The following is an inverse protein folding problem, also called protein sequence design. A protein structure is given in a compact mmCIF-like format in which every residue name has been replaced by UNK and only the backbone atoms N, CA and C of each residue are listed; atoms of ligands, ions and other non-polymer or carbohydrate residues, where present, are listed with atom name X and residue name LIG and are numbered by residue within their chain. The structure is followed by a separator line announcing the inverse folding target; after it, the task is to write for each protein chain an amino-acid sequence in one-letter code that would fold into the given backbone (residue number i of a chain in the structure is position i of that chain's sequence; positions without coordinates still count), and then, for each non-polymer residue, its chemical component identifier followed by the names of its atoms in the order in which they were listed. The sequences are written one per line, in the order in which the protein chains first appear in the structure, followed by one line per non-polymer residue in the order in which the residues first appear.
data_IF_603680277419
#
_entry.id   IF_603680277419
#
_cell.length_a   1.000
_cell.length_b   1.000
_cell.length_c   1.000
_cell.angle_alpha   90.00
_cell.angle_beta   90.00
_cell.angle_gamma   90.00
#
_symmetry.space_group_name_H-M   'P 1'
#
loop_
_entity.id
_entity.type
_entity.pdbx_description
1 polymer ?
#
# COMPACT_ATOMS: atom_id res chain seq x y z
N UNK A 1 -34.39 -54.19 42.04
CA UNK A 1 -35.22 -53.05 40.93
C UNK A 1 -33.94 -52.60 39.88
N UNK A 2 -33.95 -54.10 39.08
CA UNK A 2 -32.98 -54.00 37.84
C UNK A 2 -33.94 -53.03 36.93
N UNK A 3 -33.46 -51.77 36.14
CA UNK A 3 -33.61 -50.81 35.34
C UNK A 3 -33.51 -52.20 34.14
N UNK A 4 -34.48 -51.82 33.48
CA UNK A 4 -34.24 -52.64 31.64
C UNK A 4 -33.38 -52.36 30.99
N UNK A 5 -32.62 -53.38 30.46
CA UNK A 5 -31.37 -52.91 29.44
C UNK A 5 -31.12 -51.99 28.36
N UNK A 6 -32.05 -51.39 27.75
CA UNK A 6 -32.40 -49.93 27.08
C UNK A 6 -32.55 -48.90 27.88
N UNK A 7 -32.66 -48.48 29.33
CA UNK A 7 -32.00 -47.53 29.55
C UNK A 7 -30.93 -46.50 29.57
N UNK A 8 -29.92 -47.95 29.81
CA UNK A 8 -28.57 -47.79 29.77
C UNK A 8 -27.97 -47.09 27.98
N UNK A 9 -28.48 -47.63 27.62
CA UNK A 9 -28.25 -47.25 25.68
C UNK A 9 -28.38 -45.85 25.45
N UNK A 10 -29.98 -45.54 26.06
CA UNK A 10 -30.72 -43.99 26.16
C UNK A 10 -29.77 -43.02 26.69
N UNK A 11 -29.20 -43.40 28.08
CA UNK A 11 -28.13 -42.20 28.64
C UNK A 11 -27.01 -42.48 28.43
N UNK A 12 -26.44 -43.31 27.57
CA UNK A 12 -24.86 -43.45 26.34
C UNK A 12 -25.44 -42.34 25.69
N UNK A 13 -26.05 -42.60 24.35
CA UNK A 13 -26.64 -41.83 23.32
C UNK A 13 -26.64 -40.06 23.81
N UNK A 14 -28.01 -40.04 25.18
CA UNK A 14 -27.62 -38.51 25.30
C UNK A 14 -26.39 -37.86 26.14
N UNK A 15 -25.07 -38.39 26.64
CA UNK A 15 -24.14 -38.23 26.92
C UNK A 15 -23.36 -38.12 26.17
N UNK A 16 -23.14 -38.87 24.66
CA UNK A 16 -22.53 -38.80 23.48
C UNK A 16 -23.18 -37.35 22.49
N UNK A 17 -24.33 -37.07 22.89
CA UNK A 17 -25.08 -36.23 22.15
C UNK A 17 -24.36 -34.74 23.07
N UNK A 18 -24.74 -34.80 24.23
CA UNK A 18 -24.04 -33.84 25.40
C UNK A 18 -22.83 -33.64 25.41
N UNK A 19 -21.33 -34.89 25.41
CA UNK A 19 -20.28 -34.71 24.51
C UNK A 19 -19.83 -34.05 23.61
N UNK A 20 -20.59 -34.36 22.33
CA UNK A 20 -20.75 -33.60 20.57
C UNK A 20 -20.98 -32.10 21.16
N UNK A 21 -22.43 -32.31 22.10
CA UNK A 21 -22.65 -30.29 21.74
C UNK A 21 -21.30 -29.66 22.51
N UNK A 22 -21.17 -30.44 23.52
CA UNK A 22 -19.70 -29.95 24.49
C UNK A 22 -18.68 -29.81 23.81
N UNK A 23 -18.09 -30.52 23.01
CA UNK A 23 -16.76 -30.36 21.81
C UNK A 23 -17.33 -29.37 21.00
N UNK A 24 -18.73 -29.49 20.82
CA UNK A 24 -18.57 -28.60 19.45
C UNK A 24 -18.89 -27.00 19.81
N UNK A 25 -19.36 -26.82 21.20
CA UNK A 25 -19.44 -25.67 22.25
C UNK A 25 -17.97 -25.09 22.38
N UNK A 26 -17.34 -26.28 22.88
CA UNK A 26 -15.61 -25.65 23.27
C UNK A 26 -14.93 -25.81 22.69
N UNK A 27 -14.94 -25.85 20.96
CA UNK A 27 -14.43 -25.19 19.94
C UNK A 27 -15.00 -24.32 19.61
N UNK A 28 -16.23 -23.58 20.07
CA UNK A 28 -16.61 -22.22 20.09
C UNK A 28 -16.15 -21.11 20.85
N UNK A 29 -15.10 -21.70 22.00
CA UNK A 29 -14.39 -20.66 22.78
C UNK A 29 -13.16 -19.69 22.44
N UNK A 30 -13.41 -19.58 20.73
CA UNK A 30 -12.61 -18.87 19.94
C UNK A 30 -12.09 -17.98 20.66
N UNK A 31 -11.69 -17.02 20.78
CA UNK A 31 -11.20 -15.82 21.00
C UNK A 31 -12.00 -15.11 19.60
N UNK A 32 -13.02 -15.03 20.05
CA UNK A 32 -14.34 -13.80 19.55
C UNK A 32 -13.24 -12.87 18.29
N UNK A 33 -12.54 -13.32 17.53
CA UNK A 33 -12.31 -12.12 16.41
C UNK A 33 -12.40 -11.13 16.40
N UNK A 34 -11.92 -10.19 16.71
CA UNK A 34 -13.24 -8.24 16.55
C UNK A 34 -12.98 -8.18 14.91
N UNK A 35 -14.53 -8.05 14.43
CA UNK A 35 -14.84 -7.45 13.11
C UNK A 35 -14.30 -6.15 13.29
N UNK A 36 -13.25 -6.05 13.01
CA UNK A 36 -12.16 -4.70 12.88
C UNK A 36 -11.64 -4.53 12.01
N UNK A 37 -11.25 -3.43 11.17
CA UNK A 37 -9.95 -2.70 10.24
C UNK A 37 -8.97 -3.01 10.79
N UNK A 38 -7.96 -3.47 10.26
CA UNK A 38 -6.61 -3.59 10.98
C UNK A 38 -6.06 -2.06 11.46
N UNK A 39 -6.35 -1.32 10.87
CA UNK A 39 -5.91 0.15 11.02
C UNK A 39 -7.48 0.96 10.36
N UNK A 40 -7.32 2.28 11.28
CA UNK A 40 -8.89 3.03 11.20
C UNK A 40 -7.91 4.26 9.76
N UNK A 41 -6.56 4.09 9.35
CA UNK A 41 -5.88 5.46 8.31
C UNK A 41 -5.80 4.22 7.50
N UNK A 42 -5.66 4.00 6.02
CA UNK A 42 -4.60 3.31 5.22
C UNK A 42 -4.07 4.61 4.31
N UNK A 43 -2.83 4.27 3.63
CA UNK A 43 -2.15 4.96 2.65
C UNK A 43 -2.20 4.21 1.60
N UNK A 44 -2.34 4.80 0.41
CA UNK A 44 -2.28 4.16 -0.87
C UNK A 44 -2.47 4.96 -1.94
N UNK A 45 -1.74 4.26 -3.31
CA UNK A 45 -1.24 4.96 -4.26
C UNK A 45 -2.23 4.20 -5.18
N UNK A 46 -2.03 4.94 -6.36
CA UNK A 46 -2.90 4.63 -7.55
C UNK A 46 -1.86 5.30 -8.97
N UNK A 47 -1.45 4.62 -9.70
CA UNK A 47 -0.46 4.85 -10.59
C UNK A 47 -1.52 5.96 -11.83
N UNK A 48 -1.49 6.74 -12.40
CA UNK A 48 -1.64 7.60 -13.65
C UNK A 48 -1.38 6.51 -14.87
N UNK A 49 -2.58 6.44 -15.59
CA UNK A 49 -2.58 5.62 -16.99
C UNK A 49 -2.47 4.51 -16.41
N UNK A 50 -2.34 3.62 -15.31
CA UNK A 50 -2.69 2.27 -15.63
C UNK A 50 -3.78 2.00 -15.56
N UNK A 51 -3.83 0.56 -16.14
CA UNK A 51 -4.66 0.14 -16.44
C UNK A 51 -5.91 -0.65 -15.13
N UNK A 52 -6.83 -0.35 -16.06
CA UNK A 52 -8.51 -0.01 -14.84
C UNK A 52 -8.40 -1.02 -14.17
N UNK A 53 -7.63 -2.95 -14.37
CA UNK A 53 -7.46 -3.78 -13.63
C UNK A 53 -6.67 -4.04 -12.56
N UNK A 54 -5.90 -2.55 -12.67
CA UNK A 54 -4.84 -2.72 -11.44
C UNK A 54 -5.32 -2.22 -10.11
N UNK A 55 -4.76 -2.85 -9.12
CA UNK A 55 -4.81 -2.11 -7.56
C UNK A 55 -4.36 -1.58 -7.12
N UNK A 56 -4.48 -0.26 -6.39
CA UNK A 56 -4.03 0.92 -5.07
C UNK A 56 -2.79 -0.29 -4.72
N UNK A 57 -1.44 0.45 -4.74
CA UNK A 57 -0.22 -0.48 -3.35
C UNK A 57 -0.87 0.44 -2.65
N UNK A 58 -0.11 -0.28 -1.42
CA UNK A 58 -0.20 0.67 -0.13
C UNK A 58 1.73 0.48 0.65
N UNK A 59 1.91 1.69 0.89
CA UNK A 59 3.49 1.61 1.25
C UNK A 59 3.55 1.43 2.62
N UNK A 60 2.29 1.02 3.42
CA UNK A 60 2.08 0.31 4.33
C UNK A 60 2.33 -0.57 5.16
N UNK A 61 3.13 -1.27 5.83
CA UNK A 61 3.18 -2.81 6.39
C UNK A 61 1.84 -3.17 6.99
N UNK A 62 0.99 -2.78 7.25
CA UNK A 62 -0.31 -3.32 7.73
C UNK A 62 -0.98 -3.45 6.86
N UNK A 63 -1.31 -5.43 6.76
CA UNK A 63 -3.11 -5.88 5.69
C UNK A 63 -3.86 -4.79 5.79
N UNK A 64 -4.38 -4.31 4.99
CA UNK A 64 -5.77 -3.44 4.74
C UNK A 64 -6.85 -4.73 4.63
N UNK A 65 -7.76 -4.43 5.45
CA UNK A 65 -9.30 -5.45 5.22
C UNK A 65 -9.04 -5.73 6.98
N UNK A 66 -9.98 -6.87 6.87
CA UNK A 66 -10.46 -7.31 8.40
C UNK A 66 -10.22 -8.81 8.32
N UNK A 67 -10.25 -9.01 9.48
CA UNK A 67 -9.91 -10.46 9.81
C UNK A 67 -11.80 -11.53 9.37
N UNK A 68 -11.58 -12.83 9.12
CA UNK A 68 -12.65 -13.38 8.81
C UNK A 68 -13.21 -13.62 10.35
N UNK A 69 -14.23 -13.66 10.91
CA UNK A 69 -15.03 -14.12 12.08
C UNK A 69 -15.35 -15.28 12.06
N UNK A 70 -15.56 -16.11 11.17
CA UNK A 70 -16.33 -17.67 10.81
C UNK A 70 -15.73 -18.27 9.71
N UNK A 71 -15.79 -19.20 9.98
CA UNK A 71 -15.36 -19.68 7.90
C UNK A 71 -16.24 -19.68 7.28
N UNK A 72 -17.66 -19.57 7.30
CA UNK A 72 -18.82 -19.40 6.73
C UNK A 72 -19.41 -17.90 6.29
N UNK A 73 -18.31 -17.12 7.31
CA UNK A 73 -18.48 -15.72 6.81
C UNK A 73 -18.33 -14.90 5.46
N UNK A 74 -19.33 -13.89 4.81
CA UNK A 74 -18.72 -13.25 3.68
C UNK A 74 -18.60 -12.03 3.97
N UNK A 75 -17.75 -11.38 3.90
CA UNK A 75 -17.54 -10.08 3.86
C UNK A 75 -17.39 -9.35 2.76
N UNK A 76 -18.15 -8.18 2.72
CA UNK A 76 -18.18 -7.50 1.44
C UNK A 76 -17.76 -6.44 1.64
N UNK A 77 -16.62 -5.19 0.90
CA UNK A 77 -16.67 -4.05 1.11
C UNK A 77 -17.29 -3.10 0.17
N UNK A 78 -17.51 -1.70 0.67
CA UNK A 78 -18.04 -0.90 -0.20
C UNK A 78 -17.90 0.60 0.15
N UNK A 79 -17.76 1.26 -0.91
CA UNK A 79 -17.21 2.45 -0.84
C UNK A 79 -18.28 3.33 -0.25
N UNK A 80 -18.52 4.29 0.90
CA UNK A 80 -19.73 4.69 1.22
C UNK A 80 -19.75 6.34 1.51
N UNK A 81 -18.47 6.75 1.05
CA UNK A 81 -18.10 8.16 1.67
C UNK A 81 -16.76 8.30 0.27
N UNK A 82 -16.69 9.60 0.19
CA UNK A 82 -15.49 10.59 -0.33
C UNK A 82 -15.38 10.51 -2.32
N UNK A 83 -15.70 9.11 -2.81
CA UNK A 83 -16.44 8.66 -4.22
C UNK A 83 -17.64 9.07 -4.93
N UNK A 84 -17.57 10.64 -4.76
CA UNK A 84 -19.16 10.85 -5.48
C UNK A 84 -19.51 10.73 -6.82
N UNK A 85 -18.28 10.27 -7.90
CA UNK A 85 -17.90 10.23 -9.06
C UNK A 85 -18.40 8.87 -9.62
N UNK A 86 -17.68 8.13 -8.23
CA UNK A 86 -17.87 6.46 -8.73
C UNK A 86 -16.61 5.83 -9.66
N UNK A 87 -15.30 6.79 -8.96
CA UNK A 87 -14.01 6.84 -9.83
C UNK A 87 -13.78 5.31 -9.18
N UNK A 88 -13.69 5.19 -8.34
CA UNK A 88 -13.05 3.97 -7.12
C UNK A 88 -14.40 2.95 -7.47
N UNK A 89 -13.43 1.32 -7.24
CA UNK A 89 -14.11 -0.06 -7.08
C UNK A 89 -13.09 -0.93 -6.10
N UNK A 90 -13.95 -0.70 -5.17
CA UNK A 90 -13.79 -2.09 -3.68
C UNK A 90 -13.93 -3.37 -4.20
N UNK A 91 -13.21 -4.42 -4.00
CA UNK A 91 -13.01 -5.78 -3.90
C UNK A 91 -12.71 -6.16 -2.91
N UNK A 92 -13.31 -7.84 -2.29
CA UNK A 92 -12.87 -8.52 -1.43
C UNK A 92 -11.87 -9.52 -2.19
N UNK A 93 -11.01 -9.55 -1.11
CA UNK A 93 -9.63 -11.00 -1.45
C UNK A 93 -9.89 -11.93 -0.23
N UNK A 94 -10.52 -12.94 -0.34
CA UNK A 94 -10.22 -13.98 0.87
C UNK A 94 -9.09 -14.39 1.06
N UNK A 95 -8.14 -14.85 2.10
CA UNK A 95 -6.68 -16.16 2.19
C UNK A 95 -7.06 -16.19 3.69
N UNK A 96 -7.04 -17.45 3.57
CA UNK A 96 -6.98 -18.55 4.83
C UNK A 96 -8.24 -17.24 5.85
N UNK A 97 -8.24 -16.81 7.32
CA UNK A 97 -9.17 -16.37 8.25
C UNK A 97 -8.73 -14.86 7.79
N UNK A 98 -8.40 -14.09 6.72
CA UNK A 98 -8.13 -12.80 6.16
C UNK A 98 -9.08 -12.42 5.26
N UNK A 99 -10.00 -11.07 5.41
CA UNK A 99 -10.72 -10.72 3.81
C UNK A 99 -9.82 -9.01 3.60
N UNK A 100 -9.20 -9.33 2.59
CA UNK A 100 -7.97 -8.50 2.45
C UNK A 100 -9.16 -7.47 1.42
N UNK A 101 -8.73 -5.94 1.80
CA UNK A 101 -9.35 -5.03 0.72
C UNK A 101 -8.26 -4.84 -0.90
N UNK A 102 -9.01 -4.48 -1.60
CA UNK A 102 -8.19 -4.28 -2.80
C UNK A 102 -9.50 -2.51 -3.49
N UNK A 103 -8.48 -2.03 -3.84
CA UNK A 103 -8.57 -0.44 -4.53
C UNK A 103 -8.45 -0.92 -6.20
N UNK A 104 -9.43 -0.29 -6.71
CA UNK A 104 -8.74 0.06 -8.05
C UNK A 104 -9.66 1.48 -8.89
N UNK A 105 -9.46 1.86 -9.72
CA UNK A 105 -9.98 2.46 -10.86
C UNK A 105 -11.27 1.72 -11.28
N UNK A 106 -12.42 2.43 -11.28
CA UNK A 106 -13.30 1.95 -11.70
C UNK A 106 -13.24 2.24 -13.69
N UNK A 107 -13.27 1.32 -14.08
CA UNK A 107 -13.31 1.09 -15.67
C UNK A 107 -14.33 1.58 -16.40
N UNK A 108 -14.07 2.81 -16.93
CA UNK A 108 -15.33 2.96 -17.52
C UNK A 108 -14.52 3.41 -19.34
N UNK A 109 -14.39 2.44 -19.98
CA UNK A 109 -14.23 2.07 -21.27
C UNK A 109 -12.92 2.75 -21.68
N UNK A 110 -11.87 1.88 -20.96
CA UNK A 110 -10.23 1.36 -21.79
C UNK A 110 -9.65 3.61 -21.75
N UNK A 111 -10.23 4.05 -20.82
CA UNK A 111 -9.42 5.28 -20.51
C UNK A 111 -8.79 5.35 -19.72
N UNK A 112 -7.17 5.35 -19.54
CA UNK A 112 -6.53 6.02 -18.14
C UNK A 112 -7.11 6.54 -17.62
N UNK A 113 -6.29 6.24 -16.02
CA UNK A 113 -6.24 7.39 -15.31
C UNK A 113 -5.48 8.41 -15.36
N UNK A 114 -6.13 9.98 -15.62
CA UNK A 114 -5.13 10.52 -15.61
C UNK A 114 -5.45 12.05 -15.32
N UNK A 115 -4.79 12.75 -14.40
CA UNK A 115 -4.90 13.73 -13.56
C UNK A 115 -5.31 14.98 -14.19
N UNK A 116 -4.39 15.21 -15.79
CA UNK A 116 -4.73 16.41 -16.49
C UNK A 116 -5.98 16.50 -17.14
N UNK A 117 -6.88 15.13 -17.53
CA UNK A 117 -7.87 15.46 -18.28
C UNK A 117 -9.23 16.67 -17.65
N UNK A 118 -9.14 17.29 -18.52
CA UNK A 118 -10.45 18.27 -18.46
C UNK A 118 -11.50 17.65 -18.75
N UNK A 119 -11.75 17.00 -18.66
CA UNK A 119 -13.49 15.87 -18.91
C UNK A 119 -14.17 16.14 -17.41
N UNK A 120 -15.08 17.01 -17.60
CA UNK A 120 -15.83 16.78 -16.26
C UNK A 120 -16.62 15.34 -15.90
N UNK A 121 -16.30 15.17 -14.29
CA UNK A 121 -16.91 14.33 -13.80
C UNK A 121 -15.74 13.28 -14.44
N UNK A 122 -14.53 13.33 -14.94
CA UNK A 122 -13.06 11.94 -14.81
C UNK A 122 -12.34 12.63 -14.23
N UNK A 123 -12.19 13.57 -14.08
CA UNK A 123 -10.80 14.26 -12.90
C UNK A 123 -10.76 13.78 -11.23
N UNK A 124 -9.60 12.72 -10.69
CA UNK A 124 -9.85 12.40 -9.92
C UNK A 124 -8.51 13.15 -9.09
N UNK A 125 -8.76 14.21 -8.11
CA UNK A 125 -8.27 14.99 -7.56
C UNK A 125 -7.23 14.12 -6.94
N UNK A 126 -5.36 14.85 -6.98
CA UNK A 126 -4.13 14.42 -6.36
C UNK A 126 -4.16 13.49 -5.26
N UNK A 127 -5.13 13.83 -3.98
CA UNK A 127 -5.34 13.18 -3.24
C UNK A 127 -6.78 13.06 -3.02
N UNK A 128 -7.39 11.53 -2.56
CA UNK A 128 -8.54 11.57 -2.08
C UNK A 128 -8.80 10.93 -1.28
N UNK A 129 -10.11 11.12 -0.43
CA UNK A 129 -10.15 10.54 1.19
C UNK A 129 -11.32 9.75 0.53
N UNK A 130 -11.36 8.72 0.90
CA UNK A 130 -12.42 7.76 0.41
C UNK A 130 -12.34 7.50 1.96
N UNK A 131 -13.92 6.67 2.42
CA UNK A 131 -14.56 6.18 3.77
C UNK A 131 -14.83 4.47 3.33
N UNK A 132 -14.35 3.53 3.47
CA UNK A 132 -14.65 1.92 3.33
C UNK A 132 -15.66 1.33 4.53
N UNK A 133 -16.66 0.92 3.97
CA UNK A 133 -17.61 0.31 5.38
C UNK A 133 -16.81 -1.54 4.76
N UNK A 134 -16.65 -2.32 5.78
CA UNK A 134 -16.68 -4.24 6.01
C UNK A 134 -17.91 -4.01 6.27
N UNK A 135 -18.40 -5.16 5.62
CA UNK A 135 -20.15 -5.10 6.08
C UNK A 135 -19.73 -6.66 5.96
N UNK A 136 -20.93 -7.39 6.87
CA UNK A 136 -21.17 -8.92 7.13
C UNK A 136 -22.73 -9.09 7.63
N UNK A 137 -23.31 -10.42 7.75
CA UNK A 137 -24.08 -10.84 7.78
C UNK A 137 -23.69 -12.11 8.67
N UNK A 138 -24.52 -11.52 10.39
CA UNK A 138 -23.96 -12.35 11.66
C UNK A 138 -25.34 -12.73 12.11
N UNK A 139 -25.54 -14.44 12.27
CA UNK A 139 -26.61 -15.01 12.05
C UNK A 139 -27.70 -14.36 13.53
N UNK A 140 -26.76 -13.82 14.37
CA UNK A 140 -28.14 -13.45 15.99
C UNK A 140 -27.56 -11.91 16.02
N UNK A 141 -27.06 -11.48 15.46
CA UNK A 141 -27.54 -9.77 15.51
C UNK A 141 -27.49 -8.91 13.93
N UNK A 142 -28.01 -9.68 13.36
CA UNK A 142 -28.12 -9.43 11.53
C UNK A 142 -26.90 -8.49 11.06
N UNK A 143 -26.92 -7.61 10.46
CA UNK A 143 -25.90 -7.17 9.69
C UNK A 143 -25.25 -6.10 10.59
N UNK A 144 -23.21 -6.53 10.28
CA UNK A 144 -22.65 -5.63 11.11
C UNK A 144 -21.72 -5.49 10.26
N UNK A 145 -21.10 -4.06 10.60
CA UNK A 145 -20.24 -3.11 10.15
C UNK A 145 -19.16 -2.40 10.60
N UNK A 146 -17.86 -2.43 10.38
CA UNK A 146 -16.96 -1.47 10.58
C UNK A 146 -16.37 -0.67 9.20
N UNK A 147 -15.89 0.55 9.90
CA UNK A 147 -15.31 1.26 8.92
C UNK A 147 -14.11 1.80 8.71
N UNK A 148 -13.04 2.81 8.30
CA UNK A 148 -11.72 3.03 7.64
C UNK A 148 -11.89 4.08 6.75
N UNK A 149 -10.87 4.95 6.93
CA UNK A 149 -10.82 6.33 5.92
C UNK A 149 -9.16 5.50 5.45
N UNK A 150 -9.33 6.01 3.55
CA UNK A 150 -8.54 5.62 2.90
C UNK A 150 -7.99 6.70 2.51
N UNK A 151 -6.55 7.50 2.28
CA UNK A 151 -6.10 8.19 1.48
C UNK A 151 -5.39 7.48 0.34
N UNK A 152 -5.98 8.39 -0.81
CA UNK A 152 -5.82 7.64 -2.33
C UNK A 152 -4.93 8.42 -2.77
N UNK A 153 -3.79 8.69 -3.03
CA UNK A 153 -2.50 9.31 -3.85
C UNK A 153 -2.99 8.66 -5.41
N UNK A 154 -2.92 9.40 -6.08
CA UNK A 154 -2.67 9.52 -7.86
C UNK A 154 -1.46 10.03 -7.72
N UNK A 155 -0.48 9.29 -8.70
CA UNK A 155 0.53 9.68 -8.44
C UNK A 155 0.99 9.50 -10.28
N UNK A 156 2.20 10.09 -10.49
CA UNK A 156 2.63 10.24 -12.04
C UNK A 156 3.26 9.00 -12.32
N UNK A 157 3.38 8.26 -13.32
CA UNK A 157 4.36 7.38 -13.59
C UNK A 157 5.44 7.27 -13.54
N UNK A 158 6.33 6.74 -12.73
CA UNK A 158 7.68 7.33 -12.55
C UNK A 158 8.31 8.39 -12.01
N UNK A 159 7.03 9.20 -11.52
CA UNK A 159 7.87 10.23 -10.37
C UNK A 159 9.11 10.21 -9.61
N UNK A 160 9.93 10.25 -10.22
CA UNK A 160 11.13 10.30 -9.11
C UNK A 160 11.77 12.00 -8.81
N UNK A 161 11.74 11.71 -7.46
CA UNK A 161 11.74 13.03 -6.82
C UNK A 161 12.94 12.82 -5.94
N UNK A 162 13.98 14.19 -6.08
CA UNK A 162 15.25 14.50 -5.09
C UNK A 162 14.72 14.41 -3.51
N UNK A 163 14.93 13.99 -2.86
CA UNK A 163 15.34 13.73 -1.61
C UNK A 163 15.38 15.49 -0.66
N UNK A 164 16.74 15.96 -1.41
CA UNK A 164 16.71 17.82 -0.99
C UNK A 164 16.69 18.34 -2.31
N UNK A 165 15.91 19.40 -2.16
CA UNK A 165 15.74 20.41 -3.32
C UNK A 165 17.17 21.23 -4.16
N UNK A 166 17.89 21.07 -2.79
CA UNK A 166 19.33 21.45 -3.44
C UNK A 166 20.49 21.42 -2.04
N UNK A 167 21.59 21.05 -2.95
CA UNK A 167 22.61 20.61 -2.22
C UNK A 167 23.79 21.25 -2.50
N UNK A 168 24.84 21.26 -1.38
CA UNK A 168 26.39 22.22 -1.27
C UNK A 168 27.00 21.28 -0.47
N UNK A 169 28.03 21.00 -1.20
CA UNK A 169 29.69 20.50 -0.49
C UNK A 169 30.57 21.19 -0.91
N UNK A 170 31.58 21.00 0.30
CA UNK A 170 33.03 21.59 0.98
C UNK A 170 33.82 20.75 0.05
N UNK A 171 34.71 20.76 -0.69
CA UNK A 171 35.73 19.95 -1.19
C UNK A 171 37.04 21.22 -0.96
N UNK A 172 38.16 20.16 -0.15
CA UNK A 172 39.44 20.88 -0.42
C UNK A 172 40.15 20.91 -1.66
N UNK A 173 40.80 21.54 -2.52
CA UNK A 173 41.42 21.06 -3.77
C UNK A 173 42.34 20.23 -3.37
N UNK A 174 43.16 19.61 -2.49
CA UNK A 174 44.47 19.07 -2.31
C UNK A 174 43.96 17.23 -2.83
N UNK A 175 42.53 17.62 -2.79
CA UNK A 175 41.78 16.03 -2.64
C UNK A 175 42.39 15.36 -4.02
N UNK A 176 42.37 13.69 -3.75
CA UNK A 176 42.70 13.08 -5.02
C UNK A 176 41.66 12.91 -6.50
N UNK A 177 42.09 12.79 -7.01
CA UNK A 177 41.01 11.92 -8.43
C UNK A 177 40.37 10.50 -7.17
N UNK A 178 39.17 10.67 -7.42
CA UNK A 178 38.43 9.75 -7.11
C UNK A 178 37.37 9.47 -5.58
N UNK A 179 38.06 10.93 -4.76
CA UNK A 179 37.66 11.52 -3.64
C UNK A 179 36.34 11.68 -3.75
N UNK A 180 35.32 11.01 -2.64
CA UNK A 180 33.62 11.31 -2.21
C UNK A 180 33.59 12.44 -1.59
N UNK A 181 33.09 13.34 -2.93
CA UNK A 181 31.97 14.25 -2.23
C UNK A 181 31.18 14.10 -1.47
N UNK A 182 30.22 13.32 -1.90
CA UNK A 182 28.95 13.24 -0.93
C UNK A 182 28.22 12.03 -1.87
N UNK A 183 27.01 12.31 -1.93
CA UNK A 183 25.67 11.29 -2.49
C UNK A 183 24.34 12.41 -2.45
N UNK A 184 24.06 12.07 -3.58
CA UNK A 184 22.38 12.73 -3.87
C UNK A 184 21.48 11.08 -3.54
N UNK A 185 20.50 11.71 -3.34
CA UNK A 185 19.65 10.66 -3.23
C UNK A 185 18.25 11.33 -4.05
N UNK A 186 17.23 10.33 -4.75
CA UNK A 186 15.87 9.90 -5.05
C UNK A 186 15.16 9.16 -4.71
N UNK A 187 13.87 9.25 -4.32
CA UNK A 187 13.35 8.46 -4.07
C UNK A 187 11.84 9.00 -5.48
N UNK A 188 11.48 7.50 -5.90
CA UNK A 188 10.37 7.17 -6.06
C UNK A 188 9.05 6.65 -5.51
N UNK A 189 8.16 7.50 -5.91
CA UNK A 189 6.70 7.58 -5.75
C UNK A 189 6.19 5.37 -5.14
N UNK A 190 6.75 4.91 -6.39
CA UNK A 190 6.94 3.87 -6.46
C UNK A 190 8.05 2.41 -6.12
N UNK A 191 7.79 1.70 -4.86
CA UNK A 191 9.11 0.79 -4.50
C UNK A 191 9.55 0.13 -5.86
N UNK A 192 8.71 -0.26 -6.91
CA UNK A 192 9.29 -1.33 -8.32
C UNK A 192 10.25 0.13 -9.00
N UNK A 193 10.52 1.26 -9.19
CA UNK A 193 10.34 2.29 -9.39
C UNK A 193 12.21 2.58 -9.37
N UNK A 194 12.29 2.32 -7.66
CA UNK A 194 13.52 2.82 -6.98
C UNK A 194 14.61 2.07 -7.50
N UNK A 195 14.41 1.11 -7.36
CA UNK A 195 15.73 0.09 -8.38
C UNK A 195 16.56 0.34 -9.24
N UNK A 196 15.48 1.17 -10.29
CA UNK A 196 15.83 1.96 -11.75
C UNK A 196 16.45 3.13 -11.73
N UNK A 197 15.97 3.87 -10.75
CA UNK A 197 16.39 5.35 -10.65
C UNK A 197 18.63 4.96 -11.26
N UNK A 198 18.47 6.15 -11.71
CA UNK A 198 19.65 6.16 -12.73
C UNK A 198 19.99 7.68 -12.46
N UNK A 199 21.48 8.25 -11.75
CA UNK A 199 21.92 9.52 -11.61
C UNK A 199 22.86 9.63 -12.75
N UNK A 200 22.29 10.80 -13.52
CA UNK A 200 23.56 11.68 -14.43
C UNK A 200 23.85 13.07 -14.17
N UNK A 201 25.07 13.36 -14.14
CA UNK A 201 25.26 15.32 -14.19
C UNK A 201 24.40 15.96 -15.22
N UNK A 202 23.76 16.84 -15.94
CA UNK A 202 23.16 17.11 -16.65
C UNK A 202 24.56 18.55 -17.26
N UNK A 203 25.31 18.51 -18.37
CA UNK A 203 26.47 19.44 -18.60
C UNK A 203 25.88 20.29 -19.10
N UNK A 204 25.77 21.75 -18.84
CA UNK A 204 26.00 22.86 -20.23
C UNK A 204 26.63 22.61 -21.32
N UNK A 205 26.20 22.96 -22.50
CA UNK A 205 27.04 22.80 -23.91
C UNK A 205 28.39 23.52 -23.17
N UNK A 206 29.40 23.11 -23.91
CA UNK A 206 30.94 23.41 -23.27
C UNK A 206 31.43 23.15 -22.00
N UNK A 207 30.90 22.90 -21.02
CA UNK A 207 30.94 23.38 -20.04
C UNK A 207 31.23 20.99 -19.40
N UNK A 208 32.33 20.98 -18.82
CA UNK A 208 32.78 19.69 -18.10
C UNK A 208 33.37 20.25 -16.85
N UNK A 209 32.39 19.77 -15.92
CA UNK A 209 32.99 19.54 -14.61
C UNK A 209 33.50 19.05 -14.40
N UNK A 210 34.56 18.68 -13.20
CA UNK A 210 35.69 17.79 -12.10
C UNK A 210 35.13 17.36 -11.24
N UNK A 211 34.10 16.15 -12.00
CA UNK A 211 33.31 16.03 -11.13
C UNK A 211 32.25 14.74 -11.81
N UNK A 212 32.19 13.41 -10.90
CA UNK A 212 31.59 12.33 -11.92
C UNK A 212 30.33 11.89 -10.31
N UNK A 213 29.26 11.35 -10.94
CA UNK A 213 28.39 10.78 -10.44
C UNK A 213 27.79 9.05 -10.58
N UNK A 214 28.15 8.09 -10.00
CA UNK A 214 27.76 6.69 -9.65
C UNK A 214 26.10 6.37 -10.36
N UNK A 215 26.31 6.30 -11.38
CA UNK A 215 24.94 6.01 -11.70
C UNK A 215 23.48 5.29 -11.32
N UNK A 216 24.23 4.63 -10.22
CA UNK A 216 23.16 3.52 -9.14
C UNK A 216 23.30 3.88 -8.54
N UNK A 217 24.39 4.75 -7.65
CA UNK A 217 24.19 4.94 -6.04
C UNK A 217 24.21 6.77 -5.57
N UNK A 218 24.04 7.73 -6.76
CA UNK A 218 24.23 8.59 -6.50
C UNK A 218 25.74 9.31 -5.75
N UNK A 219 26.81 8.75 -5.86
CA UNK A 219 27.92 9.01 -5.16
C UNK A 219 28.65 9.94 -5.90
N UNK A 220 28.74 11.22 -5.77
CA UNK A 220 29.43 12.08 -6.82
C UNK A 220 31.09 12.04 -5.83
N UNK A 221 32.34 11.89 -7.04
CA UNK A 221 33.31 11.53 -7.18
C UNK A 221 33.87 12.78 -7.57
N UNK A 222 35.10 13.19 -7.21
CA UNK A 222 36.32 13.97 -8.34
C UNK A 222 36.85 13.27 -9.09
N UNK A 223 36.68 13.56 -10.42
CA UNK A 223 37.05 13.34 -11.86
C UNK A 223 38.44 13.46 -12.39
N UNK A 224 38.82 14.60 -11.64
CA UNK A 224 39.78 15.78 -11.97
C UNK A 224 40.23 16.49 -10.88
N UNK A 225 41.84 17.02 -10.93
CA UNK A 225 42.10 17.54 -9.44
C UNK A 225 41.60 19.14 -9.80
N UNK A 226 41.36 19.76 -8.50
CA UNK A 226 40.74 21.14 -8.48
C UNK A 226 41.91 21.92 -8.45
N UNK A 227 41.81 23.27 -9.09
CA UNK A 227 42.35 24.27 -8.72
C UNK A 227 41.24 25.25 -8.19
N UNK A 228 41.24 26.47 -7.18
CA UNK A 228 40.46 26.90 -6.32
C UNK A 228 40.93 28.20 -6.74
N UNK A 229 42.23 28.61 -7.47
CA UNK A 229 42.51 29.76 -7.76
C UNK A 229 41.73 30.20 -9.33
N UNK A 230 41.45 28.77 -9.97
CA UNK A 230 40.96 29.02 -11.87
C UNK A 230 39.29 29.06 -11.25
N UNK A 231 39.07 27.92 -10.53
CA UNK A 231 37.31 27.83 -10.11
C UNK A 231 37.12 27.96 -8.70
N UNK A 232 36.17 28.46 -8.06
CA UNK A 232 36.00 28.66 -7.07
C UNK A 232 34.59 27.80 -6.53
N UNK A 233 34.12 27.74 -7.24
CA UNK A 233 32.40 27.38 -7.07
C UNK A 233 31.90 26.71 -8.43
N UNK A 234 31.15 25.68 -8.44
CA UNK A 234 30.78 24.96 -9.48
C UNK A 234 29.10 24.55 -9.03
N UNK A 235 28.13 25.06 -10.07
CA UNK A 235 27.26 24.99 -10.21
C UNK A 235 26.31 23.86 -11.33
N UNK A 236 25.97 22.88 -11.02
CA UNK A 236 25.79 21.69 -12.15
C UNK A 236 23.92 21.19 -11.78
#
# INVERSE_FOLDING_TARGET
MSWPPNSRHLLLLLLLIAAERAVFARRDLRRQIPFVFTAKLYNVSLEENAPGTEFARSSDHVPIGVPLPHSDATVKFKIVEGDRQHHFKAHSRQVGDFVFLRIRQKDRMDTPLNRELKVPGRLIPQQTNVTISAGQEHPSSGMVNTTANIKIEVGQPHSIVFEDAMLSFNVNESSPVGYVIGRVSASAMYKMDERNIRYYLEMRENFTVPFEVSEKSGIIRLSQELDYEAQREYSF
#
